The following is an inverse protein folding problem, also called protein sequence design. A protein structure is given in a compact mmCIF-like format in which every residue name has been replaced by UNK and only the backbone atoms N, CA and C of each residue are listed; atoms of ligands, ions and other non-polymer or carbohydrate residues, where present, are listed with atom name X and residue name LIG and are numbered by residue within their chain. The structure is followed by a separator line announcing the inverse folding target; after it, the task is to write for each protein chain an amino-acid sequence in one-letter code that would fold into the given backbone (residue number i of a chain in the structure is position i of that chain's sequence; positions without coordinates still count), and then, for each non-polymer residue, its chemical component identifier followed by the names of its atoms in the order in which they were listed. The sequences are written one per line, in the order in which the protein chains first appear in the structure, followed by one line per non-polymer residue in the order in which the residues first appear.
data_IF_979489878782
#
_entry.id   IF_979489878782
#
_cell.length_a   1.000
_cell.length_b   1.000
_cell.length_c   1.000
_cell.angle_alpha   90.00
_cell.angle_beta   90.00
_cell.angle_gamma   90.00
#
_symmetry.space_group_name_H-M   'P 1'
#
loop_
_entity.id
_entity.type
_entity.pdbx_description
1 polymer ?
#
# COMPACT_ATOMS: atom_id res chain seq x y z
N UNK A 1 -17.78 -14.22 -6.78
CA UNK A 1 -16.61 -13.23 -5.88
C UNK A 1 -16.78 -14.25 -4.80
N UNK A 2 -16.21 -14.82 -3.86
CA UNK A 2 -16.37 -15.06 -2.47
C UNK A 2 -15.64 -13.85 -1.40
N UNK A 3 -16.77 -12.88 -0.72
CA UNK A 3 -16.31 -11.86 -0.19
C UNK A 3 -15.76 -12.47 1.64
N UNK A 4 -14.81 -12.66 1.85
CA UNK A 4 -14.47 -12.79 3.22
C UNK A 4 -15.17 -11.90 3.91
N UNK A 5 -16.04 -12.07 4.77
CA UNK A 5 -16.66 -11.44 5.65
C UNK A 5 -15.96 -12.27 6.75
N UNK A 6 -16.04 -11.07 7.64
CA UNK A 6 -15.04 -11.24 9.34
C UNK A 6 -16.37 -12.07 10.09
N UNK A 7 -17.03 -11.55 10.05
CA UNK A 7 -18.18 -12.75 10.60
C UNK A 7 -17.86 -14.04 10.38
N UNK A 8 -17.33 -14.56 9.25
CA UNK A 8 -18.03 -15.81 8.77
C UNK A 8 -16.50 -16.87 9.51
N UNK A 9 -15.45 -16.16 10.32
CA UNK A 9 -14.20 -16.63 10.66
C UNK A 9 -14.07 -17.14 11.80
N UNK A 10 -14.60 -18.56 12.38
CA UNK A 10 -14.53 -18.80 13.56
C UNK A 10 -13.46 -18.49 14.72
N UNK A 11 -13.94 -17.99 15.56
CA UNK A 11 -12.96 -17.78 16.88
C UNK A 11 -11.89 -16.36 16.80
N UNK A 12 -12.05 -15.55 15.70
CA UNK A 12 -11.64 -14.17 15.27
C UNK A 12 -11.20 -13.49 16.36
N UNK A 13 -12.10 -12.96 17.45
CA UNK A 13 -11.65 -12.36 18.38
C UNK A 13 -10.87 -13.28 19.42
N UNK A 14 -10.61 -14.47 19.85
CA UNK A 14 -9.79 -15.17 20.38
C UNK A 14 -8.36 -15.20 19.95
N UNK A 15 -8.37 -15.17 18.38
CA UNK A 15 -7.39 -15.05 17.75
C UNK A 15 -6.36 -13.86 17.80
N UNK A 16 -7.38 -12.84 17.63
CA UNK A 16 -6.44 -11.42 17.34
C UNK A 16 -6.44 -11.08 18.70
N UNK A 17 -6.70 -11.51 19.59
CA UNK A 17 -6.19 -11.07 21.54
C UNK A 17 -4.32 -11.99 21.27
N UNK A 18 -4.81 -13.18 20.69
CA UNK A 18 -3.06 -14.02 20.71
C UNK A 18 -2.06 -12.71 20.27
N UNK A 19 -2.70 -12.09 19.01
CA UNK A 19 -1.23 -11.39 18.25
C UNK A 19 -0.45 -10.22 18.84
N UNK A 20 0.53 -9.99 18.73
CA UNK A 20 1.29 -9.30 19.73
C UNK A 20 0.75 -7.83 19.06
N UNK A 21 0.63 -6.84 19.92
CA UNK A 21 0.32 -5.75 19.84
C UNK A 21 1.34 -4.72 18.23
N UNK A 22 1.51 -3.84 17.78
CA UNK A 22 2.08 -3.61 17.01
C UNK A 22 3.50 -2.70 18.12
N UNK A 23 4.64 -2.71 18.00
CA UNK A 23 5.70 -2.04 18.62
C UNK A 23 5.52 -0.71 18.85
N UNK A 24 5.86 0.26 19.82
CA UNK A 24 5.48 1.72 19.77
C UNK A 24 6.59 2.11 18.68
N UNK A 25 5.66 3.69 18.48
CA UNK A 25 6.54 3.99 17.12
C UNK A 25 5.95 5.51 17.88
N UNK A 26 7.47 6.03 17.25
CA UNK A 26 6.93 7.35 17.58
C UNK A 26 5.77 8.62 16.28
N UNK A 27 5.01 9.00 17.24
CA UNK A 27 3.92 9.61 16.40
C UNK A 27 3.80 10.78 16.50
N UNK A 28 4.78 11.68 17.31
CA UNK A 28 5.01 13.04 17.40
C UNK A 28 6.30 13.32 16.33
N UNK A 29 6.23 14.16 15.27
CA UNK A 29 7.07 14.22 13.70
C UNK A 29 8.16 15.20 14.72
N UNK A 30 8.01 16.19 15.55
CA UNK A 30 8.82 16.98 15.78
C UNK A 30 9.84 16.20 17.11
N UNK A 31 9.54 15.59 17.94
CA UNK A 31 10.30 14.27 18.58
C UNK A 31 11.12 13.71 17.77
N UNK A 32 10.31 12.63 16.46
CA UNK A 32 11.10 12.14 15.57
C UNK A 32 12.55 13.32 15.04
N UNK A 33 11.70 14.12 14.76
CA UNK A 33 13.26 15.04 14.09
C UNK A 33 14.30 15.55 15.01
N UNK A 34 13.80 15.76 16.40
CA UNK A 34 14.86 16.49 17.61
C UNK A 34 15.97 14.83 17.82
N UNK A 35 14.92 13.59 18.36
CA UNK A 35 15.72 12.95 18.42
C UNK A 35 16.69 12.01 17.54
N UNK A 36 16.57 12.54 16.20
CA UNK A 36 17.13 11.81 15.07
C UNK A 36 16.33 10.32 14.67
N UNK A 37 15.34 9.76 15.27
CA UNK A 37 14.69 8.84 15.13
C UNK A 37 13.59 8.44 14.14
N UNK A 38 13.40 7.52 13.53
CA UNK A 38 11.94 7.24 12.30
C UNK A 38 10.87 7.12 12.63
N UNK A 39 10.41 8.21 12.24
CA UNK A 39 8.72 8.54 12.15
C UNK A 39 7.36 7.46 12.27
N UNK A 40 6.74 7.21 12.86
CA UNK A 40 5.77 6.23 12.34
C UNK A 40 5.21 5.93 10.96
N UNK A 41 5.15 7.33 10.05
CA UNK A 41 4.63 7.40 8.78
C UNK A 41 5.76 7.47 7.94
N UNK A 42 6.99 7.08 8.31
CA UNK A 42 7.89 7.41 7.85
C UNK A 42 7.50 7.17 5.92
N UNK A 43 9.07 7.29 5.22
CA UNK A 43 9.06 7.47 3.42
C UNK A 43 8.60 6.04 3.12
N UNK A 44 8.93 4.97 3.72
CA UNK A 44 9.09 3.86 3.39
C UNK A 44 7.09 3.35 4.18
N UNK A 45 6.89 3.23 4.96
CA UNK A 45 5.47 3.61 5.16
C UNK A 45 4.61 4.38 3.86
N UNK A 46 5.02 5.46 3.76
CA UNK A 46 3.96 6.26 2.70
C UNK A 46 4.32 5.58 1.43
N UNK A 47 5.32 5.25 0.72
CA UNK A 47 5.83 4.51 -0.43
C UNK A 47 5.32 3.46 -0.63
N UNK A 48 4.77 2.69 0.33
CA UNK A 48 4.32 1.17 -0.05
C UNK A 48 2.90 1.58 0.35
N UNK A 49 2.21 1.99 1.19
CA UNK A 49 0.90 2.96 1.11
C UNK A 49 0.38 3.31 -0.28
N UNK A 50 0.94 3.79 -0.69
CA UNK A 50 0.81 4.47 -2.14
C UNK A 50 1.04 3.96 -3.32
N UNK A 51 1.56 2.73 -2.96
CA UNK A 51 1.96 1.08 -3.89
C UNK A 51 0.61 0.74 -3.94
N UNK A 52 -0.01 0.26 -2.78
CA UNK A 52 -1.12 -0.05 -2.93
C UNK A 52 -2.31 0.37 -3.55
N UNK A 53 -2.36 1.74 -3.26
CA UNK A 53 -3.51 2.38 -3.94
C UNK A 53 -3.16 2.11 -5.28
N UNK A 54 -2.02 2.65 -5.75
CA UNK A 54 -1.80 2.83 -7.36
C UNK A 54 -1.72 1.07 -8.01
N UNK A 55 -1.58 0.21 -7.10
CA UNK A 55 -2.05 -0.42 -7.70
C UNK A 55 -3.60 -1.57 -8.06
N UNK A 56 -4.40 -1.04 -6.93
CA UNK A 56 -5.87 -1.54 -7.33
C UNK A 56 -6.21 -0.10 -8.33
N UNK A 57 -5.82 1.01 -8.23
CA UNK A 57 -6.29 1.88 -9.23
C UNK A 57 -5.69 1.22 -11.11
N UNK A 58 -4.77 0.66 -11.13
CA UNK A 58 -4.49 0.03 -11.99
C UNK A 58 -5.47 -1.32 -12.87
N UNK A 59 -5.38 -1.81 -11.32
CA UNK A 59 -5.95 -3.19 -12.03
C UNK A 59 -8.08 -2.48 -12.32
N UNK A 60 -8.59 -1.44 -11.20
CA UNK A 60 -10.08 -1.22 -12.16
C UNK A 60 -9.65 -0.55 -13.17
N UNK A 61 -8.95 0.17 -13.49
CA UNK A 61 -8.55 1.07 -15.21
C UNK A 61 -8.87 -0.10 -15.96
N UNK A 62 -7.95 -1.41 -15.65
CA UNK A 62 -8.10 -2.53 -16.63
C UNK A 62 -9.12 -3.52 -16.83
N UNK A 63 -9.97 -4.03 -15.22
CA UNK A 63 -10.83 -4.44 -15.23
C UNK A 63 -10.23 -5.83 -15.03
N UNK A 64 -9.12 -6.42 -14.31
CA UNK A 64 -8.85 -7.65 -14.16
C UNK A 64 -7.97 -7.72 -13.27
N UNK A 65 -7.99 -8.33 -12.46
CA UNK A 65 -6.69 -9.02 -11.35
C UNK A 65 -5.40 -8.97 -11.64
N UNK A 66 -4.33 -8.27 -10.59
CA UNK A 66 -3.02 -8.25 -11.46
C UNK A 66 -2.30 -8.91 -10.35
N UNK A 67 -0.61 -9.33 -11.25
CA UNK A 67 0.23 -9.93 -10.30
C UNK A 67 1.28 -9.22 -10.32
N UNK A 68 1.57 -8.62 -9.23
CA UNK A 68 2.80 -7.75 -8.26
C UNK A 68 3.65 -8.44 -7.73
N UNK A 69 5.21 -8.10 -8.53
CA UNK A 69 6.43 -8.72 -7.83
C UNK A 69 6.71 -7.21 -6.55
N UNK A 70 6.55 -7.61 -5.68
CA UNK A 70 7.03 -6.38 -4.58
C UNK A 70 8.23 -5.66 -4.10
N UNK A 71 9.31 -6.73 -4.71
CA UNK A 71 11.01 -6.25 -5.00
C UNK A 71 11.23 -5.57 -6.11
N UNK A 72 10.95 -5.65 -7.10
CA UNK A 72 11.10 -5.10 -8.51
C UNK A 72 10.03 -4.21 -8.88
N UNK A 73 8.74 -3.82 -8.27
CA UNK A 73 7.94 -2.91 -7.91
C UNK A 73 7.39 -3.08 -9.73
N UNK A 74 7.11 -4.28 -10.18
CA UNK A 74 6.17 -4.23 -11.25
C UNK A 74 5.77 -5.24 -11.18
N UNK A 75 4.32 -5.58 -12.20
CA UNK A 75 3.50 -6.36 -12.58
C UNK A 75 4.24 -7.38 -13.71
N UNK A 76 3.57 -8.71 -13.24
CA UNK A 76 4.87 -10.09 -13.53
C UNK A 76 3.94 -10.15 -15.05
N UNK A 77 4.75 -10.39 -15.89
CA UNK A 77 4.48 -10.54 -17.33
C UNK A 77 3.51 -9.45 -18.13
N UNK A 78 3.06 -8.39 -17.75
CA UNK A 78 2.30 -7.69 -18.19
C UNK A 78 2.15 -6.13 -18.37
N UNK A 79 3.09 -5.94 -19.45
CA UNK A 79 3.66 -4.75 -19.85
C UNK A 79 2.25 -3.44 -20.17
N UNK A 80 1.08 -3.96 -20.30
CA UNK A 80 0.06 -3.02 -20.32
C UNK A 80 -0.07 -2.14 -19.01
N UNK A 81 -0.21 -2.92 -17.88
CA UNK A 81 -0.43 -2.76 -16.28
C UNK A 81 0.87 -2.23 -15.99
N UNK A 82 2.22 -2.67 -17.00
CA UNK A 82 3.64 -2.02 -16.24
C UNK A 82 3.41 -0.37 -16.87
N UNK A 83 2.84 -0.47 -18.12
CA UNK A 83 2.73 1.28 -18.64
C UNK A 83 2.21 2.39 -17.57
N UNK A 84 1.34 1.73 -16.56
CA UNK A 84 0.71 2.84 -15.65
C UNK A 84 1.63 3.29 -14.41
N UNK A 85 2.94 2.38 -14.50
CA UNK A 85 3.85 2.74 -13.28
C UNK A 85 4.31 3.87 -13.76
N UNK A 86 4.85 4.14 -14.91
CA UNK A 86 5.27 5.34 -15.10
C UNK A 86 4.74 6.70 -16.55
N UNK A 87 3.50 7.10 -15.80
CA UNK A 87 2.36 8.06 -16.93
C UNK A 87 3.10 8.89 -16.78
N UNK A 88 2.76 9.60 -18.31
CA UNK A 88 3.21 10.58 -19.15
C UNK A 88 2.68 11.73 -17.82
N UNK A 89 3.32 12.83 -17.62
CA UNK A 89 2.95 14.11 -16.98
C UNK A 89 2.10 14.96 -17.70
N UNK A 90 1.25 15.39 -16.68
CA UNK A 90 -0.26 16.34 -17.41
C UNK A 90 0.74 17.49 -18.76
N UNK A 91 0.77 17.44 -20.00
CA UNK A 91 1.37 18.83 -20.60
C UNK A 91 0.60 19.98 -20.04
N UNK A 92 1.16 21.06 -20.62
CA UNK A 92 1.47 22.69 -19.90
C UNK A 92 -0.55 22.94 -19.66
N UNK A 93 -0.27 23.59 -18.53
CA UNK A 93 -1.85 24.53 -18.62
C UNK A 93 -2.30 24.96 -19.85
N UNK A 94 -3.62 25.17 -19.99
CA UNK A 94 -4.33 25.84 -20.96
C UNK A 94 -5.62 26.29 -20.45
N UNK A 95 -5.66 27.80 -20.96
CA UNK A 95 -6.85 28.71 -20.09
C UNK A 95 -7.71 28.33 -21.49
#
# INVERSE_FOLDING_TARGET
MRYFRTKDIPNLNEKLKQLPGPPPMITDFHQAVRERKKFALNEQNGFRSCTLINMSKVALRLGRPLKFDSEKLRFINDDEANKYINQPMRGPWKI
#
